data_IF_464477534401
#
_entry.id   IF_464477534401
#
_cell.length_a   1.000
_cell.length_b   1.000
_cell.length_c   1.000
_cell.angle_alpha   90.00
_cell.angle_beta   90.00
_cell.angle_gamma   90.00
#
_symmetry.space_group_name_H-M   'P 1'
#
loop_
_entity.id
_entity.type
_entity.pdbx_description
1 polymer ?
#
# COMPACT_ATOMS: atom_id res chain seq x y z
N UNK A 1 -22.81 -4.51 3.12
CA UNK A 1 -21.56 -5.73 2.06
C UNK A 1 -19.85 -4.92 1.48
N UNK A 2 -19.31 -5.75 1.68
CA UNK A 2 -18.13 -5.26 0.74
C UNK A 2 -18.16 -6.43 -0.40
N UNK A 3 -18.60 -5.90 -1.66
CA UNK A 3 -17.92 -6.44 -2.88
C UNK A 3 -16.88 -6.11 -3.41
N UNK A 4 -16.15 -4.99 -3.22
CA UNK A 4 -14.51 -4.74 -4.06
C UNK A 4 -14.00 -5.37 -3.56
N UNK A 5 -13.52 -5.55 -2.18
CA UNK A 5 -12.60 -6.39 -1.34
C UNK A 5 -12.55 -7.72 -1.73
N UNK A 6 -14.07 -8.42 -1.83
CA UNK A 6 -13.79 -10.05 -2.21
C UNK A 6 -13.36 -10.01 -3.94
N UNK A 7 -13.77 -8.77 -4.63
CA UNK A 7 -13.16 -9.13 -6.13
C UNK A 7 -11.68 -8.60 -6.37
N UNK A 8 -11.06 -7.89 -5.25
CA UNK A 8 -9.57 -8.05 -5.11
C UNK A 8 -9.29 -9.44 -4.90
N UNK A 9 -9.74 -9.68 -3.70
CA UNK A 9 -9.03 -10.85 -2.98
C UNK A 9 -8.68 -11.88 -4.10
N UNK A 10 -10.15 -12.29 -4.79
CA UNK A 10 -10.43 -13.44 -5.90
C UNK A 10 -8.92 -12.86 -7.33
N UNK A 11 -9.41 -11.76 -7.45
CA UNK A 11 -8.13 -11.44 -8.25
C UNK A 11 -6.75 -11.56 -7.89
N UNK A 12 -6.24 -11.38 -6.91
CA UNK A 12 -5.03 -12.13 -6.49
C UNK A 12 -4.82 -13.24 -6.20
N UNK A 13 -5.85 -13.35 -5.70
CA UNK A 13 -5.63 -15.88 -5.69
C UNK A 13 -5.34 -16.30 -7.02
N UNK A 14 -6.40 -15.45 -7.96
CA UNK A 14 -6.25 -15.94 -9.35
C UNK A 14 -4.74 -15.75 -9.68
N UNK A 15 -4.35 -14.45 -10.07
CA UNK A 15 -3.20 -14.13 -10.71
C UNK A 15 -1.71 -14.93 -9.31
N UNK A 16 -1.36 -14.73 -8.14
CA UNK A 16 -0.49 -15.26 -6.95
C UNK A 16 -0.97 -16.19 -6.37
N UNK A 17 -1.87 -17.05 -6.33
CA UNK A 17 -1.84 -18.38 -5.90
C UNK A 17 -1.34 -19.42 -6.00
N UNK A 18 -0.20 -19.26 -7.17
CA UNK A 18 0.32 -20.32 -7.51
C UNK A 18 1.73 -19.83 -7.07
N UNK A 19 2.59 -18.83 -6.50
CA UNK A 19 3.18 -17.58 -6.42
C UNK A 19 4.25 -17.58 -7.42
N UNK A 20 5.03 -17.08 -8.03
CA UNK A 20 5.93 -16.79 -8.94
C UNK A 20 7.23 -17.69 -8.99
N UNK A 21 7.57 -17.88 -9.93
CA UNK A 21 8.98 -18.64 -10.32
C UNK A 21 9.78 -18.19 -11.39
N UNK A 22 11.24 -18.18 -10.81
CA UNK A 22 12.04 -17.01 -11.11
C UNK A 22 13.17 -18.42 -12.28
N UNK A 23 13.16 -18.62 -13.53
CA UNK A 23 14.06 -19.32 -14.33
C UNK A 23 15.11 -18.93 -14.77
N UNK A 24 16.54 -19.17 -14.18
CA UNK A 24 17.89 -18.53 -14.63
C UNK A 24 18.46 -19.11 -14.81
N UNK A 25 18.66 -20.37 -15.91
CA UNK A 25 19.13 -21.21 -16.54
C UNK A 25 19.93 -22.08 -15.51
N UNK A 26 19.50 -22.52 -14.05
CA UNK A 26 20.02 -23.54 -13.20
C UNK A 26 21.70 -22.88 -12.54
N UNK A 27 21.57 -21.08 -12.51
CA UNK A 27 22.54 -20.66 -11.98
C UNK A 27 22.71 -20.97 -10.53
N UNK A 28 23.87 -20.23 -10.17
CA UNK A 28 24.51 -20.17 -8.45
C UNK A 28 23.29 -18.61 -7.87
N UNK A 29 23.16 -17.85 -8.70
CA UNK A 29 22.38 -16.54 -8.59
C UNK A 29 20.91 -16.78 -8.42
N UNK A 30 20.29 -18.12 -9.07
CA UNK A 30 18.68 -18.62 -8.95
C UNK A 30 18.62 -18.85 -7.50
N UNK A 31 19.31 -19.33 -6.97
CA UNK A 31 19.64 -20.57 -5.71
C UNK A 31 19.77 -19.51 -4.80
N UNK A 32 20.79 -18.38 -5.20
CA UNK A 32 20.30 -17.30 -3.84
C UNK A 32 19.11 -16.34 -3.91
N UNK A 33 18.56 -15.93 -5.51
CA UNK A 33 17.20 -15.60 -5.73
C UNK A 33 15.71 -16.11 -4.83
N UNK A 34 15.79 -17.66 -4.87
CA UNK A 34 14.70 -18.72 -4.35
C UNK A 34 15.20 -18.61 -2.58
N UNK A 35 16.29 -18.31 -2.07
CA UNK A 35 15.91 -18.33 -0.83
C UNK A 35 16.14 -16.96 -0.07
N UNK A 36 16.21 -15.73 -1.24
CA UNK A 36 15.67 -14.55 -0.65
C UNK A 36 14.39 -14.18 -0.66
N UNK A 37 13.64 -14.78 -1.64
CA UNK A 37 11.86 -15.21 -1.36
C UNK A 37 11.65 -16.26 -0.81
N UNK A 38 12.36 -17.03 -0.45
CA UNK A 38 11.83 -18.11 0.48
C UNK A 38 11.49 -17.41 2.27
N UNK A 39 13.08 -16.71 2.45
CA UNK A 39 13.29 -16.08 3.55
C UNK A 39 12.62 -14.77 3.54
N UNK A 40 11.32 -14.06 2.80
CA UNK A 40 10.52 -12.84 2.81
C UNK A 40 9.47 -13.81 2.74
N UNK A 41 9.01 -14.71 2.91
CA UNK A 41 7.66 -15.32 2.65
C UNK A 41 7.25 -14.97 0.97
N UNK A 42 7.75 -15.07 0.47
CA UNK A 42 7.19 -14.99 -0.93
C UNK A 42 5.90 -14.55 -1.20
N UNK A 43 4.97 -15.71 -0.88
CA UNK A 43 2.94 -15.73 -1.14
C UNK A 43 2.45 -14.43 -0.34
N UNK A 44 2.95 -14.41 0.80
CA UNK A 44 2.51 -13.08 2.11
C UNK A 44 2.79 -12.02 1.34
N UNK A 45 4.31 -11.92 1.26
CA UNK A 45 4.55 -10.70 0.50
C UNK A 45 3.58 -9.54 -0.68
N UNK A 46 3.78 -10.95 -1.61
CA UNK A 46 3.04 -10.55 -2.73
C UNK A 46 1.64 -10.30 -2.85
N UNK A 47 0.90 -11.19 -2.08
CA UNK A 47 -0.42 -10.91 -2.10
C UNK A 47 -0.84 -9.40 -0.97
N UNK A 48 0.27 -9.45 -0.07
CA UNK A 48 0.40 -7.52 0.52
C UNK A 48 0.51 -6.63 -0.58
N UNK A 49 1.37 -6.94 -0.93
CA UNK A 49 1.86 -6.00 -2.68
C UNK A 49 0.79 -5.50 -3.58
N UNK A 50 -0.12 -6.86 -3.80
CA UNK A 50 -1.20 -7.37 -4.37
C UNK A 50 -2.36 -6.44 -4.26
N UNK A 51 -2.49 -6.51 -2.90
CA UNK A 51 -3.49 -5.80 -1.82
C UNK A 51 -3.62 -4.06 -1.66
N UNK A 52 -2.36 -3.61 -1.80
CA UNK A 52 -1.89 -1.91 -1.90
C UNK A 52 -2.07 -2.01 -3.13
N UNK A 53 -1.89 -2.92 -4.17
CA UNK A 53 -2.20 -1.92 -5.43
C UNK A 53 -3.55 -1.82 -5.90
N UNK A 54 -4.58 -3.24 -5.94
CA UNK A 54 -5.65 -2.75 -5.80
C UNK A 54 -6.31 -2.03 -5.38
N UNK A 55 -6.25 -1.40 -3.85
CA UNK A 55 -6.84 -0.40 -3.12
C UNK A 55 -6.46 0.75 -3.57
N UNK A 56 -4.83 1.41 -3.96
CA UNK A 56 -4.24 2.76 -3.84
C UNK A 56 -3.85 2.82 -5.40
N UNK A 57 -4.09 1.82 -6.34
CA UNK A 57 -3.40 2.20 -7.65
C UNK A 57 -1.70 2.23 -7.74
N UNK A 58 -1.08 2.41 -6.34
CA UNK A 58 0.32 2.27 -6.89
C UNK A 58 1.26 0.90 -5.60
N UNK A 59 1.88 0.60 -5.69
CA UNK A 59 2.68 -0.13 -4.86
C UNK A 59 4.06 -0.11 -4.69
N UNK A 60 4.43 -0.03 -3.35
CA UNK A 60 5.72 0.24 -3.27
C UNK A 60 6.31 -0.68 -2.11
N UNK A 61 7.63 -0.89 -2.53
CA UNK A 61 8.50 -1.71 -1.73
C UNK A 61 10.13 -1.23 -1.81
N UNK A 62 10.48 -1.64 -0.30
CA UNK A 62 11.61 -1.14 0.39
C UNK A 62 12.59 -2.33 0.58
N UNK A 63 13.71 -2.16 0.24
CA UNK A 63 14.83 -3.54 0.26
C UNK A 63 15.79 -2.83 1.39
N UNK A 64 15.72 -3.71 2.51
CA UNK A 64 16.76 -3.74 3.53
C UNK A 64 17.86 -4.45 3.26
N UNK A 65 19.19 -3.94 3.08
CA UNK A 65 19.86 -4.79 2.77
C UNK A 65 20.43 -5.48 4.64
N UNK A 66 20.95 -7.01 4.56
CA UNK A 66 21.30 -7.66 5.79
C UNK A 66 20.26 -7.40 6.84
N UNK A 67 19.22 -7.76 6.87
CA UNK A 67 18.09 -7.88 7.65
C UNK A 67 18.19 -9.48 8.16
N UNK A 68 18.04 -10.46 7.58
CA UNK A 68 17.27 -11.60 7.60
C UNK A 68 18.64 -12.15 7.25
N UNK A 69 19.23 -13.61 8.58
CA UNK A 69 20.83 -13.88 8.38
C UNK A 69 21.76 -13.66 7.11
N UNK A 70 21.86 -12.09 6.67
CA UNK A 70 22.57 -11.40 5.79
C UNK A 70 22.00 -11.25 4.44
N UNK A 71 20.40 -11.54 4.24
CA UNK A 71 20.14 -12.06 3.32
C UNK A 71 19.05 -10.31 2.82
N UNK A 72 18.55 -9.94 1.88
CA UNK A 72 17.81 -8.50 2.22
C UNK A 72 16.69 -8.63 2.46
N UNK A 73 16.11 -8.14 2.91
CA UNK A 73 14.60 -7.90 3.58
C UNK A 73 13.54 -6.82 2.40
N UNK A 74 12.47 -7.71 2.15
CA UNK A 74 11.81 -7.23 1.76
C UNK A 74 10.56 -6.31 1.98
N UNK A 75 10.43 -4.94 2.28
CA UNK A 75 9.15 -4.53 3.21
C UNK A 75 8.29 -3.89 2.11
N UNK A 76 7.01 -4.64 2.15
CA UNK A 76 6.08 -3.66 1.62
C UNK A 76 5.62 -2.21 2.26
N UNK A 77 5.76 -1.13 1.64
CA UNK A 77 5.24 0.05 2.37
C UNK A 77 3.72 0.67 1.52
N UNK A 78 3.00 1.25 3.22
CA UNK A 78 2.10 1.64 2.48
C UNK A 78 1.93 2.74 1.97
N UNK A 79 0.95 2.45 0.74
CA UNK A 79 1.14 4.06 -0.65
C UNK A 79 0.66 4.93 0.69
N UNK A 80 -0.34 5.35 1.70
CA UNK A 80 -1.11 6.44 2.22
C UNK A 80 0.58 6.99 2.91
N UNK A 81 1.57 6.50 3.33
CA UNK A 81 2.55 7.63 3.90
C UNK A 81 3.71 7.75 2.77
N UNK A 82 3.53 7.38 1.44
CA UNK A 82 4.44 7.32 1.05
C UNK A 82 3.88 8.46 -0.40
N UNK A 83 5.25 9.35 -1.36
CA UNK A 83 4.90 10.31 -2.10
C UNK A 83 6.10 10.54 -2.47
N UNK A 84 5.70 10.11 -4.10
CA UNK A 84 7.07 10.47 -5.11
C UNK A 84 7.30 11.96 -5.99
N UNK A 85 8.43 12.41 -5.81
CA UNK A 85 8.78 13.43 -6.61
C UNK A 85 9.65 12.90 -7.94
N UNK A 86 9.00 13.49 -9.24
CA UNK A 86 9.83 13.05 -10.17
C UNK A 86 10.28 14.39 -10.96
N UNK A 87 11.20 14.43 -11.97
CA UNK A 87 11.44 15.73 -12.39
C UNK A 87 10.72 16.72 -13.10
N UNK A 88 10.66 17.38 -13.13
CA UNK A 88 9.39 18.43 -13.86
C UNK A 88 9.30 17.93 -15.62
N UNK A 89 10.47 17.64 -16.21
CA UNK A 89 10.25 17.49 -17.38
C UNK A 89 10.43 16.28 -18.02
N UNK A 90 10.40 15.47 -17.01
CA UNK A 90 10.28 13.84 -17.34
C UNK A 90 9.93 13.01 -16.04
N UNK A 91 8.50 12.71 -15.99
CA UNK A 91 7.81 11.99 -15.05
C UNK A 91 8.18 10.29 -14.78
N UNK A 92 8.95 9.92 -15.22
CA UNK A 92 9.52 8.91 -15.29
C UNK A 92 10.74 8.97 -14.23
N UNK A 93 11.46 9.64 -14.88
CA UNK A 93 12.25 10.14 -13.67
C UNK A 93 12.09 10.32 -12.42
N UNK A 94 12.13 9.52 -10.86
CA UNK A 94 11.66 9.51 -10.06
C UNK A 94 13.60 10.61 -9.20
N UNK A 95 12.58 11.67 -8.57
CA UNK A 95 13.90 12.27 -7.40
C UNK A 95 14.38 12.21 -6.27
N UNK A 96 12.50 11.70 -5.70
CA UNK A 96 12.71 11.11 -4.51
C UNK A 96 11.57 10.52 -3.96
N UNK A 97 11.73 9.53 -2.96
CA UNK A 97 10.77 8.71 -2.72
C UNK A 97 10.60 9.71 -1.05
N UNK A 98 9.32 9.58 -0.61
CA UNK A 98 9.38 10.53 0.97
C UNK A 98 7.94 9.29 1.24
N UNK A 99 8.27 8.63 2.73
CA UNK A 99 8.01 7.92 3.70
C UNK A 99 7.53 8.72 4.75
N UNK A 100 6.48 9.30 5.60
CA UNK A 100 6.15 10.21 6.99
C UNK A 100 4.50 9.40 6.89
N UNK A 101 5.07 8.95 8.47
CA UNK A 101 3.88 8.01 9.38
C UNK A 101 4.38 8.83 10.73
N UNK A 102 2.92 8.29 11.33
CA UNK A 102 2.73 8.85 12.95
C UNK A 102 2.87 7.75 13.54
N UNK A 103 3.29 7.36 14.72
CA UNK A 103 3.15 6.59 15.82
C UNK A 103 2.76 6.76 16.67
N UNK A 104 1.94 6.41 18.29
CA UNK A 104 1.47 6.22 19.39
C UNK A 104 2.94 5.65 20.49
N UNK A 105 3.44 6.42 20.77
CA UNK A 105 4.18 5.85 21.60
C UNK A 105 4.12 6.08 23.36
N UNK A 106 3.88 5.54 24.25
CA UNK A 106 3.91 5.85 25.36
C UNK A 106 2.56 7.11 25.40
N UNK A 107 1.78 7.18 24.41
CA UNK A 107 0.78 8.01 24.56
C UNK A 107 1.01 9.30 23.96
N UNK A 108 2.30 9.94 23.08
CA UNK A 108 2.72 10.79 22.55
C UNK A 108 2.70 9.98 21.09
N UNK A 109 2.51 11.04 20.42
CA UNK A 109 2.42 11.10 18.66
C UNK A 109 3.97 11.29 18.29
N UNK A 110 4.93 10.43 17.92
CA UNK A 110 5.69 10.76 17.70
C UNK A 110 5.52 10.52 15.81
N UNK A 111 6.51 11.86 15.15
CA UNK A 111 6.71 11.26 13.79
C UNK A 111 7.80 10.76 13.01
N UNK A 112 8.18 10.07 12.11
CA UNK A 112 8.74 9.14 11.63
C UNK A 112 8.30 9.64 10.06
N UNK A 113 9.75 10.06 9.67
CA UNK A 113 10.12 10.91 7.97
C UNK A 113 11.34 9.97 7.50
N UNK A 114 11.04 9.28 6.34
CA UNK A 114 12.31 8.58 5.62
C UNK A 114 11.92 9.34 4.09
N UNK A 115 13.10 10.25 3.83
CA UNK A 115 13.81 10.58 2.49
C UNK A 115 14.66 9.71 2.03
N UNK A 116 14.23 9.46 0.63
CA UNK A 116 15.05 8.93 -0.55
C UNK A 116 15.50 9.87 -1.16
N UNK A 117 16.86 10.89 -1.42
CA UNK A 117 16.77 11.38 -2.61
C UNK A 117 17.84 11.12 -3.75
N UNK A 118 17.31 11.28 -5.27
CA UNK A 118 18.75 11.30 -5.81
C UNK A 118 19.29 12.22 -5.68
N UNK A 119 20.83 12.32 -5.63
CA UNK A 119 22.34 12.95 -5.65
C UNK A 119 22.27 13.55 -7.20
N UNK A 120 23.26 14.72 -7.51
CA UNK A 120 24.07 14.79 -8.48
C UNK A 120 25.07 13.70 -9.56
N UNK A 121 25.07 12.95 -8.10
CA UNK A 121 26.20 12.04 -9.13
C UNK A 121 25.38 10.70 -9.01
N UNK A 122 24.21 10.22 -9.41
CA UNK A 122 23.40 9.27 -10.00
C UNK A 122 22.71 8.78 -8.41
N UNK A 123 24.01 8.93 -7.33
CA UNK A 123 23.55 8.27 -6.10
C UNK A 123 22.26 8.46 -5.42
N UNK A 124 21.85 7.31 -4.01
CA UNK A 124 20.79 7.80 -3.51
C UNK A 124 21.01 7.91 -2.12
N UNK A 125 20.51 8.82 -1.38
CA UNK A 125 20.83 9.56 -0.10
C UNK A 125 19.42 8.82 0.94
N UNK A 126 19.74 8.32 1.74
CA UNK A 126 18.76 8.05 2.95
C UNK A 126 18.80 8.60 4.18
N UNK A 127 17.96 9.42 3.80
CA UNK A 127 17.90 10.76 5.90
C UNK A 127 16.87 9.89 5.96
N UNK A 128 16.74 9.89 7.68
CA UNK A 128 15.89 9.35 8.31
C UNK A 128 15.66 10.68 9.70
N UNK A 129 13.99 10.72 9.85
CA UNK A 129 14.32 11.92 10.70
C UNK A 129 12.91 11.46 11.49
N UNK A 130 12.89 12.44 12.80
CA UNK A 130 12.19 12.00 14.31
C UNK A 130 11.56 13.06 14.75
N UNK A 131 10.39 13.02 15.16
CA UNK A 131 9.76 14.55 15.17
C UNK A 131 8.87 13.96 17.02
N UNK A 132 9.65 13.93 17.94
CA UNK A 132 9.20 13.30 19.12
C UNK A 132 8.99 14.59 19.91
N UNK A 133 8.75 15.80 19.30
CA UNK A 133 7.97 16.98 19.58
C UNK A 133 7.03 17.97 18.79
N UNK A 134 8.38 19.22 18.44
CA UNK A 134 7.54 20.28 17.55
C UNK A 134 8.50 20.52 16.43
N UNK A 135 9.55 19.65 16.43
CA UNK A 135 10.49 19.95 15.14
C UNK A 135 11.21 18.05 14.71
N UNK A 136 11.50 18.45 13.51
CA UNK A 136 11.75 17.50 13.04
C UNK A 136 13.95 17.31 13.03
N UNK A 137 13.97 15.95 13.65
CA UNK A 137 15.36 16.09 13.89
C UNK A 137 15.82 14.75 13.10
N UNK A 138 17.03 14.71 12.54
CA UNK A 138 17.75 14.12 11.81
C UNK A 138 18.73 12.82 12.43
N UNK A 139 17.96 11.58 12.41
CA UNK A 139 18.72 10.42 13.30
C UNK A 139 19.53 10.28 12.36
N UNK A 140 19.31 9.59 11.36
CA UNK A 140 20.24 8.96 10.53
C UNK A 140 20.39 9.54 9.02
N UNK A 141 21.64 9.02 8.20
CA UNK A 141 21.77 9.77 6.42
C UNK A 141 22.69 8.76 6.36
N UNK A 142 22.40 7.81 5.42
CA UNK A 142 23.64 6.80 4.72
C UNK A 142 23.43 6.97 3.26
N UNK A 143 24.30 6.81 2.34
CA UNK A 143 24.36 6.92 0.93
C UNK A 143 24.28 5.49 0.74
N UNK A 144 23.13 5.26 -0.05
CA UNK A 144 22.71 3.51 -0.69
C UNK A 144 24.03 3.38 -1.91
N UNK A 145 24.66 2.08 -1.50
CA UNK A 145 25.79 2.14 -2.68
C UNK A 145 25.38 1.07 -3.60
N UNK A 146 24.14 1.03 -3.97
CA UNK A 146 23.37 0.32 -5.08
C UNK A 146 23.15 1.45 -6.35
N UNK A 147 22.78 1.43 -7.60
CA UNK A 147 22.32 2.51 -8.75
C UNK A 147 21.14 2.54 -9.23
N UNK A 148 20.92 1.50 -8.01
CA UNK A 148 18.87 1.65 -7.95
C UNK A 148 18.47 1.87 -6.97
N UNK A 149 17.25 2.78 -6.76
CA UNK A 149 16.81 3.27 -5.61
C UNK A 149 16.55 2.23 -3.92
N UNK A 150 16.58 2.10 -3.15
CA UNK A 150 16.60 1.12 -2.22
C UNK A 150 14.72 0.86 -2.11
N UNK A 151 13.99 1.70 -2.46
CA UNK A 151 12.34 1.89 -2.74
C UNK A 151 11.88 1.71 -4.08
N UNK A 152 11.60 0.91 -4.59
CA UNK A 152 11.02 0.21 -6.02
C UNK A 152 9.44 0.73 -5.37
N UNK A 153 8.77 1.17 -6.69
CA UNK A 153 7.40 1.12 -6.94
C UNK A 153 7.03 1.07 -8.53
N UNK A 154 6.06 0.13 -8.81
CA UNK A 154 5.37 -0.12 -9.81
C UNK A 154 3.87 0.46 -9.78
N UNK A 155 3.47 0.57 -10.65
CA UNK A 155 1.18 0.95 -11.70
C UNK A 155 0.76 -0.47 -11.30
N UNK A 156 -0.05 -0.26 -10.68
CA UNK A 156 -1.30 -1.87 -10.54
C UNK A 156 -2.04 -1.36 -11.35
N UNK A 157 -2.90 -0.57 -12.33
CA UNK A 157 -3.22 0.16 -13.29
C UNK A 157 -2.76 0.56 -13.61
N UNK A 158 -1.60 0.81 -15.32
CA UNK A 158 -0.97 1.90 -16.04
C UNK A 158 -1.74 3.28 -15.80
N UNK A 159 -1.06 4.43 -16.11
CA UNK A 159 -1.30 5.45 -16.20
C UNK A 159 -0.38 6.89 -16.85
N UNK A 160 -0.31 6.58 -18.25
CA UNK A 160 0.87 7.31 -18.62
C UNK A 160 1.04 8.90 -18.20
N UNK A 161 0.08 9.74 -17.38
CA UNK A 161 -0.14 11.13 -17.15
C UNK A 161 0.69 11.05 -15.80
N UNK A 162 1.04 9.87 -15.03
CA UNK A 162 0.90 10.30 -13.36
C UNK A 162 1.60 9.06 -13.24
N UNK A 163 3.12 9.55 -12.02
CA UNK A 163 3.92 8.38 -11.33
C UNK A 163 3.12 7.18 -11.15
N UNK A 164 1.86 7.18 -10.41
CA UNK A 164 0.75 6.77 -9.66
C UNK A 164 0.12 6.17 -10.59
N UNK A 165 -0.08 4.96 -10.37
CA UNK A 165 -1.26 4.04 -11.07
C UNK A 165 -2.58 3.96 -10.67
N UNK A 166 -3.43 3.92 -11.50
CA UNK A 166 -5.19 3.35 -10.94
C UNK A 166 -5.46 2.55 -10.18
N UNK A 167 -6.80 2.55 -9.28
CA UNK A 167 -6.95 1.58 -8.34
C UNK A 167 -8.16 0.84 -8.87
N UNK A 168 -8.03 -0.16 -8.76
CA UNK A 168 -9.34 -1.23 -9.19
C UNK A 168 -10.40 -1.16 -8.60
N UNK A 169 -10.45 -0.17 -7.31
CA UNK A 169 -11.96 -0.13 -6.95
C UNK A 169 -12.32 1.26 -7.05
N UNK A 170 -11.68 2.67 -7.86
CA UNK A 170 -12.25 3.86 -8.02
C UNK A 170 -13.45 3.79 -8.54
N UNK A 171 -13.67 3.48 -9.54
CA UNK A 171 -14.66 3.51 -10.08
C UNK A 171 -16.27 2.53 -9.41
N UNK A 172 -15.95 1.32 -8.52
CA UNK A 172 -16.26 0.72 -7.75
C UNK A 172 -17.02 1.24 -6.45
N UNK A 173 -16.30 1.75 -5.28
CA UNK A 173 -16.73 2.87 -4.38
C UNK A 173 -18.38 3.23 -4.49
N UNK A 174 -18.62 4.19 -5.50
CA UNK A 174 -19.13 4.73 -5.79
C UNK A 174 -20.98 4.07 -5.62
N UNK A 175 -20.42 2.55 -6.73
CA UNK A 175 -21.66 1.38 -7.11
C UNK A 175 -21.73 0.73 -5.47
N UNK A 176 -20.70 0.59 -4.93
CA UNK A 176 -20.65 -0.07 -3.50
C UNK A 176 -21.73 0.76 -2.45
N UNK A 177 -21.39 2.05 -2.53
CA UNK A 177 -21.93 3.35 -1.33
C UNK A 177 -23.78 3.21 -1.95
N UNK A 178 -24.18 3.01 -3.50
CA UNK A 178 -25.37 3.49 -3.59
C UNK A 178 -25.90 1.80 -2.96
N UNK A 179 -25.73 0.90 -3.13
CA UNK A 179 -26.04 -0.59 -2.56
C UNK A 179 -26.12 -0.44 -1.33
N UNK A 180 -25.20 -0.13 -0.81
CA UNK A 180 -25.01 -0.05 0.77
C UNK A 180 -26.31 0.58 1.92
N UNK A 181 -26.16 1.71 1.08
CA UNK A 181 -28.02 2.79 0.97
C UNK A 181 -28.80 2.35 0.29
N UNK A 182 -29.16 1.73 -0.45
CA UNK A 182 -30.54 0.92 -0.85
C UNK A 182 -31.04 0.14 0.61
N UNK A 183 -29.80 -0.89 0.89
CA UNK A 183 -29.73 -2.11 1.76
C UNK A 183 -30.14 -1.42 3.27
N UNK A 184 -29.13 -0.07 3.53
CA UNK A 184 -29.72 0.41 4.91
C UNK A 184 -31.29 0.81 4.82
N UNK A 185 -31.71 1.25 3.37
CA UNK A 185 -33.00 1.64 3.53
C UNK A 185 -34.10 0.73 3.33
N UNK A 186 -33.84 -0.55 2.98
CA UNK A 186 -34.55 -1.80 3.07
C UNK A 186 -34.46 -2.55 4.51
N UNK A 187 -33.72 -2.14 5.06
CA UNK A 187 -33.52 -2.66 6.15
C UNK A 187 -33.76 -1.44 7.50
N UNK A 188 -34.38 -0.21 7.31
CA UNK A 188 -35.37 0.79 7.96
C UNK A 188 -36.76 0.38 7.78
N UNK A 189 -37.04 0.21 6.29
CA UNK A 189 -38.67 0.01 6.23
C UNK A 189 -39.10 -1.06 6.52
N UNK A 190 -38.11 -2.19 6.70
CA UNK A 190 -38.21 -3.45 7.56
C UNK A 190 -38.41 -3.64 8.49
N UNK A 191 -37.72 -2.62 9.28
CA UNK A 191 -38.09 -2.18 10.95
C UNK A 191 -39.13 -1.85 10.98
N UNK A 192 -39.46 -0.55 10.56
CA UNK A 192 -40.58 -0.27 10.61
C UNK A 192 -41.76 -0.38 10.68
N UNK A 193 -41.94 -1.41 9.37
CA UNK A 193 -42.81 -2.10 9.15
C UNK A 193 -43.24 -3.55 10.36
N UNK A 194 -42.27 -3.40 10.60
CA UNK A 194 -42.12 -5.00 11.57
C UNK A 194 -42.82 -4.77 12.96
N UNK A 195 -42.81 -3.78 12.99
CA UNK A 195 -43.68 -3.07 14.48
C UNK A 195 -44.54 -1.88 13.94
N UNK A 196 -45.74 -2.65 13.07
CA UNK A 196 -46.68 -1.05 13.10
C UNK A 196 -47.39 -1.23 14.59
N UNK A 197 -47.54 0.18 14.31
CA UNK A 197 -48.21 0.91 15.95
C UNK A 197 -49.51 0.99 15.34
N UNK A 198 -50.40 0.16 15.97
CA UNK A 198 -52.01 0.25 15.53
C UNK A 198 -52.54 1.38 15.98
N UNK A 199 -53.22 2.38 15.38
CA UNK A 199 -53.88 3.79 15.76
C UNK A 199 -55.51 2.83 15.46
N UNK A 200 -56.30 3.25 16.74
CA UNK A 200 -57.73 2.93 16.66
C UNK A 200 -58.23 4.69 17.05
N UNK A 201 -59.39 4.96 16.18
CA UNK A 201 -60.18 5.84 16.04
C UNK A 201 -61.26 5.48 16.42
N UNK A 202 -61.71 6.37 17.68
CA UNK A 202 -63.39 5.70 18.09
C UNK A 202 -63.78 5.33 19.40
N UNK A 203 -62.62 5.81 20.11
CA UNK A 203 -63.45 5.34 21.85
C UNK A 203 -63.40 6.45 22.39
N UNK A 204 -64.97 6.97 21.87
CA UNK A 204 -66.06 7.51 21.89
C UNK A 204 -67.43 7.60 22.09
N UNK A 205 -67.85 6.72 23.32
CA UNK A 205 -69.43 6.81 24.21
C UNK A 205 -69.66 6.14 25.18
#
# INVERSE_FOLDING_TARGET
>A
MNFSGLVIERSLSLLLGGGVEFDLDDTPEEEYINEVWEANKQSILMHKLGQFGGASGTMYLKIMPDEIDGMPRLMPLDPIWMNITTAPTDIDKVMKYSNIYYLTVDGDAVGYKELVTRQEDDTWLVEQYEKPSSKWVKVASVVWDYDFPPIIHWQNLTNAESPYGISDIEDVVVIQDKINFISSNINKIIRYHAHPKTWGSGFGD
#
